data_IF_945304252173
#
_entry.id   IF_945304252173
#
_cell.length_a   1.000
_cell.length_b   1.000
_cell.length_c   1.000
_cell.angle_alpha   90.00
_cell.angle_beta   90.00
_cell.angle_gamma   90.00
#
_symmetry.space_group_name_H-M   'P 1'
#
loop_
_entity.id
_entity.type
_entity.pdbx_description
1 polymer ?
#
# COMPACT_ATOMS: atom_id res chain seq x y z
N UNK A 1 -14.80 -14.67 -22.41
CA UNK A 1 -15.87 -14.28 -21.56
C UNK A 1 -15.60 -13.80 -20.06
N UNK A 2 -15.00 -12.71 -19.48
CA UNK A 2 -15.15 -12.70 -18.03
C UNK A 2 -16.05 -12.16 -17.18
N UNK A 3 -15.90 -13.26 -16.31
CA UNK A 3 -17.24 -13.32 -15.71
C UNK A 3 -17.60 -11.99 -14.80
N UNK A 4 -18.64 -11.35 -15.06
CA UNK A 4 -18.91 -10.20 -14.47
C UNK A 4 -19.11 -10.42 -13.18
N UNK A 5 -18.49 -11.22 -12.22
CA UNK A 5 -18.26 -11.53 -10.75
C UNK A 5 -18.31 -9.78 -10.55
N UNK A 6 -19.55 -8.92 -10.20
CA UNK A 6 -19.39 -7.34 -9.69
C UNK A 6 -18.19 -7.26 -8.74
N UNK A 7 -17.21 -6.51 -9.77
CA UNK A 7 -16.14 -6.10 -8.70
C UNK A 7 -16.66 -5.35 -7.65
N UNK A 8 -16.84 -5.45 -6.56
CA UNK A 8 -17.70 -4.81 -5.46
C UNK A 8 -16.68 -4.05 -4.67
N UNK A 9 -16.40 -2.97 -5.14
CA UNK A 9 -15.74 -2.32 -4.25
C UNK A 9 -16.07 -1.86 -2.96
N UNK A 10 -17.26 -1.82 -2.99
CA UNK A 10 -18.57 -1.40 -1.97
C UNK A 10 -17.77 -1.70 -0.13
N UNK A 11 -17.77 -3.17 0.01
CA UNK A 11 -17.45 -3.40 1.15
C UNK A 11 -16.07 -2.52 1.59
N UNK A 12 -15.19 -2.98 0.67
CA UNK A 12 -13.55 -1.80 1.12
C UNK A 12 -14.12 -0.63 1.55
N UNK A 13 -14.88 -0.12 0.44
CA UNK A 13 -15.33 1.29 1.22
C UNK A 13 -16.22 2.11 2.05
N UNK A 14 -16.64 0.62 2.18
CA UNK A 14 -17.91 0.98 3.59
C UNK A 14 -17.17 0.65 4.90
N UNK A 15 -15.81 0.21 4.93
CA UNK A 15 -14.83 -0.29 6.20
C UNK A 15 -14.16 1.45 6.14
N UNK A 16 -13.77 1.97 5.39
CA UNK A 16 -13.01 3.32 5.09
C UNK A 16 -13.44 4.34 5.77
N UNK A 17 -15.04 4.26 5.24
CA UNK A 17 -15.82 4.99 5.79
C UNK A 17 -16.44 4.98 7.55
N UNK A 18 -16.37 3.61 7.46
CA UNK A 18 -16.59 3.25 9.08
C UNK A 18 -14.92 3.94 9.80
N UNK A 19 -14.03 3.39 9.38
CA UNK A 19 -12.98 4.45 10.50
C UNK A 19 -12.62 5.48 10.41
N UNK A 20 -13.35 6.40 9.64
CA UNK A 20 -12.98 7.44 9.09
C UNK A 20 -14.05 8.19 10.58
N UNK A 21 -15.56 7.41 10.44
CA UNK A 21 -16.41 7.96 11.51
C UNK A 21 -16.23 7.16 12.69
N UNK A 22 -15.36 5.95 13.44
CA UNK A 22 -15.10 5.80 14.35
C UNK A 22 -13.46 6.69 14.57
N UNK A 23 -12.75 7.01 13.93
CA UNK A 23 -11.58 7.80 14.17
C UNK A 23 -12.16 9.32 14.58
N UNK A 24 -12.82 10.31 13.86
CA UNK A 24 -13.10 11.52 14.45
C UNK A 24 -14.60 11.77 15.11
N UNK A 25 -15.02 10.38 15.33
CA UNK A 25 -15.98 10.04 16.16
C UNK A 25 -15.64 10.06 18.01
N UNK A 26 -14.09 9.23 17.88
CA UNK A 26 -13.31 8.93 19.32
C UNK A 26 -12.55 10.23 19.55
N UNK A 27 -12.12 11.08 18.50
CA UNK A 27 -11.55 12.18 18.95
C UNK A 27 -12.77 13.72 19.40
N UNK A 28 -13.74 13.27 18.86
CA UNK A 28 -14.75 14.52 19.29
C UNK A 28 -14.91 14.06 20.67
N UNK A 29 -15.43 12.80 20.92
CA UNK A 29 -15.56 11.80 22.32
C UNK A 29 -14.17 12.57 23.47
N UNK A 30 -13.21 12.28 22.67
CA UNK A 30 -12.05 12.96 23.44
C UNK A 30 -11.89 14.24 23.91
N UNK A 31 -12.71 14.93 23.87
CA UNK A 31 -12.81 16.65 24.28
C UNK A 31 -12.27 17.35 22.71
N UNK A 32 -12.72 18.11 22.62
CA UNK A 32 -12.65 19.24 21.47
C UNK A 32 -11.39 20.01 21.84
N UNK A 33 -10.13 19.94 22.76
CA UNK A 33 -9.38 20.74 22.50
C UNK A 33 -8.37 20.76 21.23
N UNK A 34 -8.25 22.25 21.10
CA UNK A 34 -7.55 22.66 19.44
C UNK A 34 -6.61 21.87 19.23
N UNK A 35 -5.39 21.37 20.44
CA UNK A 35 -4.69 21.18 20.32
C UNK A 35 -4.73 19.44 19.75
N UNK A 36 -5.43 18.48 20.03
CA UNK A 36 -5.94 17.41 20.19
C UNK A 36 -6.75 17.23 18.14
N UNK A 37 -7.27 18.21 17.96
CA UNK A 37 -7.73 18.32 17.06
C UNK A 37 -6.81 18.41 15.76
N UNK A 38 -6.03 19.60 16.37
CA UNK A 38 -4.31 19.62 15.54
C UNK A 38 -3.97 18.58 15.25
N UNK A 39 -3.39 16.93 16.32
CA UNK A 39 -2.99 16.28 16.57
C UNK A 39 -3.75 15.29 15.61
N UNK A 40 -4.72 15.04 15.65
CA UNK A 40 -5.91 14.13 15.01
C UNK A 40 -5.61 14.34 13.52
N UNK A 41 -5.92 16.15 13.28
CA UNK A 41 -5.97 16.14 12.07
C UNK A 41 -4.27 15.75 11.27
N UNK A 42 -2.91 15.82 12.24
CA UNK A 42 -1.81 15.51 11.65
C UNK A 42 -1.68 13.87 11.20
N UNK A 43 -2.47 13.40 12.59
CA UNK A 43 -2.20 11.61 12.21
C UNK A 43 -2.87 11.57 10.96
N UNK A 44 -3.96 12.01 10.48
CA UNK A 44 -4.64 11.73 9.58
C UNK A 44 -3.83 11.93 8.03
N UNK A 45 -3.53 13.46 8.26
CA UNK A 45 -2.78 13.42 6.91
C UNK A 45 -1.40 12.78 6.84
N UNK A 46 -0.54 12.31 8.22
CA UNK A 46 0.09 11.53 8.16
C UNK A 46 -0.03 9.94 7.61
N UNK A 47 -0.87 9.35 7.39
CA UNK A 47 -1.60 8.56 6.99
C UNK A 47 -2.07 8.45 5.39
N UNK A 48 -2.20 9.64 4.80
CA UNK A 48 -2.70 10.07 3.28
C UNK A 48 -1.12 10.37 2.72
N UNK A 49 -0.10 11.18 3.48
CA UNK A 49 1.29 11.38 3.03
C UNK A 49 1.74 10.04 2.72
N UNK A 50 1.75 8.89 3.79
CA UNK A 50 2.64 7.84 3.85
C UNK A 50 1.77 6.63 2.46
N UNK A 51 0.74 7.08 2.39
CA UNK A 51 -0.15 6.13 1.30
C UNK A 51 0.45 6.27 0.06
N UNK A 52 1.30 7.46 0.04
CA UNK A 52 2.07 7.96 -1.49
C UNK A 52 3.17 7.54 -1.61
N UNK A 53 3.96 6.67 -0.61
CA UNK A 53 4.92 6.03 -0.19
C UNK A 53 5.29 5.59 -1.51
N UNK A 54 6.43 5.54 -2.08
CA UNK A 54 6.64 4.39 -3.03
C UNK A 54 6.49 3.47 -3.19
N UNK A 55 7.24 2.61 -1.81
CA UNK A 55 7.21 1.50 -1.64
C UNK A 55 5.58 0.48 -1.51
N UNK A 56 4.48 1.48 -1.10
CA UNK A 56 3.06 1.47 -1.06
C UNK A 56 2.78 1.11 -2.53
N UNK A 57 2.96 2.05 -3.30
CA UNK A 57 2.34 2.41 -4.49
C UNK A 57 3.07 1.20 -5.44
N UNK A 58 4.12 0.69 -5.47
CA UNK A 58 4.59 -0.38 -5.73
C UNK A 58 4.15 -2.19 -5.33
N UNK A 59 3.93 -1.87 -4.36
CA UNK A 59 3.69 -3.28 -3.75
C UNK A 59 2.10 -3.32 -4.01
N UNK A 60 0.96 -2.31 -3.48
CA UNK A 60 0.09 -2.81 -4.73
C UNK A 60 -0.09 -2.84 -5.79
N UNK A 61 0.28 -2.24 -6.65
CA UNK A 61 0.43 -1.71 -8.04
C UNK A 61 1.04 -3.41 -8.59
N UNK A 62 1.81 -4.10 -8.57
CA UNK A 62 2.89 -4.72 -8.25
C UNK A 62 1.79 -6.15 -8.24
N UNK A 63 0.99 -6.56 -7.24
CA UNK A 63 0.11 -7.24 -6.90
C UNK A 63 -1.13 -7.63 -7.47
N UNK A 64 -1.93 -5.95 -7.63
CA UNK A 64 -2.75 -5.89 -8.34
C UNK A 64 -2.53 -6.51 -9.83
N UNK A 65 -1.52 -6.21 -10.47
CA UNK A 65 -0.93 -6.28 -11.75
C UNK A 65 -1.19 -7.90 -11.71
N UNK A 66 -0.55 -8.53 -10.94
CA UNK A 66 -0.35 -10.09 -10.95
C UNK A 66 -1.26 -10.62 -10.43
N UNK A 67 -2.67 -10.19 -9.69
CA UNK A 67 -4.04 -10.70 -9.23
C UNK A 67 -4.49 -11.00 -10.64
N UNK A 68 -4.16 -10.08 -11.40
CA UNK A 68 -5.18 -9.46 -12.77
C UNK A 68 -4.78 -10.54 -13.81
N UNK A 69 -3.45 -10.84 -14.13
CA UNK A 69 -2.59 -11.68 -14.68
C UNK A 69 -3.03 -12.99 -14.51
N UNK A 70 -3.46 -13.71 -12.94
CA UNK A 70 -4.24 -14.45 -12.86
C UNK A 70 -5.28 -14.62 -12.84
N UNK A 71 -6.25 -13.84 -13.58
CA UNK A 71 -7.85 -13.65 -13.00
C UNK A 71 -8.33 -13.83 -12.05
N UNK A 72 -7.87 -13.22 -10.56
CA UNK A 72 -7.89 -13.03 -9.73
C UNK A 72 -8.35 -11.97 -9.19
N UNK A 73 -9.44 -11.45 -7.99
CA UNK A 73 -10.57 -10.60 -7.98
C UNK A 73 -8.78 -9.38 -7.20
N UNK A 74 -8.44 -8.53 -7.58
CA UNK A 74 -7.18 -7.70 -7.25
C UNK A 74 -7.98 -6.16 -6.56
N UNK A 75 -9.24 -6.43 -6.18
CA UNK A 75 -9.95 -4.90 -5.49
C UNK A 75 -9.29 -4.70 -4.21
N UNK A 76 -9.12 -5.45 -3.27
CA UNK A 76 -8.49 -5.58 -2.14
C UNK A 76 -7.11 -5.69 -1.68
N UNK A 77 -6.57 -5.35 -2.43
CA UNK A 77 -5.16 -5.48 -2.73
C UNK A 77 -4.63 -4.35 -2.04
N UNK A 78 -4.91 -3.10 -2.11
CA UNK A 78 -4.61 -1.74 -1.19
C UNK A 78 -5.12 -1.73 0.39
N UNK A 79 -6.76 -1.91 0.32
CA UNK A 79 -6.94 -1.93 1.59
C UNK A 79 -6.50 -3.38 2.22
N UNK A 80 -6.23 -4.37 1.84
CA UNK A 80 -5.56 -5.55 2.97
C UNK A 80 -4.26 -5.13 3.55
N UNK A 81 -3.39 -4.25 2.16
CA UNK A 81 -2.00 -3.93 2.22
C UNK A 81 -1.76 -2.88 3.72
N UNK A 82 -2.79 -1.67 3.86
CA UNK A 82 -2.98 -0.81 4.83
C UNK A 82 -3.34 -1.09 5.51
N UNK A 83 -4.79 -1.87 6.12
CA UNK A 83 -5.29 -2.17 7.57
C UNK A 83 -3.94 -3.10 7.80
N UNK A 84 -3.08 -4.29 7.17
CA UNK A 84 -1.95 -4.66 7.61
C UNK A 84 -1.15 -3.85 8.61
N UNK A 85 -0.36 -2.96 7.84
CA UNK A 85 0.02 -1.39 7.81
C UNK A 85 0.04 -0.96 9.42
N UNK A 86 -1.59 -0.66 8.88
CA UNK A 86 -2.11 0.17 10.20
C UNK A 86 -2.26 -0.23 11.33
N UNK A 87 -2.16 -1.67 11.54
CA UNK A 87 -2.17 -2.81 12.89
C UNK A 87 -0.93 -2.28 13.66
N UNK A 88 0.45 -2.59 13.17
CA UNK A 88 1.57 -2.06 13.64
C UNK A 88 1.57 -0.70 13.95
N UNK A 89 1.16 0.05 13.55
CA UNK A 89 0.90 1.57 13.95
C UNK A 89 -0.30 1.76 15.14
N UNK A 90 -0.98 0.94 15.16
CA UNK A 90 -2.52 1.08 15.52
C UNK A 90 -1.59 0.10 17.52
N UNK A 91 -1.01 -0.49 17.32
CA UNK A 91 -0.79 -1.45 18.38
C UNK A 91 0.61 -0.81 19.09
N UNK A 92 1.45 -0.59 18.48
CA UNK A 92 2.62 0.37 19.16
C UNK A 92 2.25 1.87 19.40
N UNK A 93 1.13 2.63 19.02
CA UNK A 93 0.59 3.69 19.16
C UNK A 93 0.13 3.43 20.44
N UNK A 94 -0.99 1.83 20.71
CA UNK A 94 -1.95 1.78 21.73
C UNK A 94 -1.00 1.63 22.94
N UNK A 95 0.43 0.70 22.84
CA UNK A 95 0.83 0.22 24.04
C UNK A 95 1.79 1.67 25.00
N UNK A 96 2.16 2.54 23.73
CA UNK A 96 2.39 3.46 24.69
C UNK A 96 1.85 4.40 24.97
N UNK A 97 0.81 4.16 24.79
CA UNK A 97 -0.42 5.55 25.43
C UNK A 97 -0.88 4.86 26.50
N UNK A 98 -0.56 3.69 27.44
CA UNK A 98 -1.21 2.94 28.35
C UNK A 98 -0.29 2.65 29.26
N UNK A 99 1.51 2.88 28.64
CA UNK A 99 2.17 3.34 29.97
C UNK A 99 3.32 4.04 29.44
N UNK A 100 3.00 5.40 29.52
CA UNK A 100 4.68 6.48 29.02
C UNK A 100 6.13 5.84 30.26
N UNK A 101 5.95 5.05 31.23
CA UNK A 101 7.10 4.60 31.69
C UNK A 101 7.66 3.69 31.28
N UNK A 102 7.17 2.12 30.64
CA UNK A 102 7.53 1.57 29.95
C UNK A 102 8.07 1.88 28.82
N UNK A 103 6.74 2.48 27.93
CA UNK A 103 7.63 2.93 26.70
C UNK A 103 8.70 3.49 26.73
N UNK A 104 8.69 4.27 27.38
CA UNK A 104 10.54 5.14 26.88
C UNK A 104 11.45 4.15 27.28
N UNK A 105 11.06 3.24 28.41
CA UNK A 105 12.50 2.14 28.52
C UNK A 105 12.58 1.41 27.54
N UNK A 106 11.74 0.46 26.52
CA UNK A 106 11.47 -0.67 25.96
C UNK A 106 11.40 -0.13 24.62
N UNK A 107 11.31 1.24 23.78
CA UNK A 107 10.82 2.15 22.42
C UNK A 107 12.19 2.27 22.22
N UNK A 108 13.29 2.36 22.50
CA UNK A 108 14.93 2.33 21.75
C UNK A 108 14.91 0.88 21.66
N UNK A 109 14.40 0.08 22.13
CA UNK A 109 15.21 -0.98 21.95
C UNK A 109 14.03 -2.35 20.76
N UNK A 110 12.88 -1.84 21.06
CA UNK A 110 11.65 -2.07 19.74
C UNK A 110 11.79 -0.96 18.49
N UNK A 111 12.77 0.05 18.69
CA UNK A 111 13.05 0.63 17.27
C UNK A 111 14.12 0.14 17.13
N UNK A 112 15.40 -0.24 17.10
CA UNK A 112 16.06 -0.67 16.68
C UNK A 112 15.85 -2.31 16.26
N UNK A 113 15.51 -2.90 16.55
CA UNK A 113 14.94 -4.07 16.29
C UNK A 113 14.10 -4.40 15.08
N UNK A 114 12.86 -3.04 15.45
CA UNK A 114 12.06 -3.26 14.19
C UNK A 114 12.44 -2.31 12.84
N UNK A 115 13.11 -1.84 12.71
CA UNK A 115 14.08 -0.61 12.00
C UNK A 115 14.97 -1.70 11.12
N UNK A 116 15.84 -2.84 11.87
CA UNK A 116 16.49 -3.19 11.18
C UNK A 116 15.52 -4.44 10.58
N UNK A 117 14.70 -5.09 11.12
CA UNK A 117 13.51 -6.17 9.98
C UNK A 117 12.87 -5.65 9.53
N UNK A 118 12.29 -4.09 9.66
CA UNK A 118 11.52 -3.58 8.36
C UNK A 118 12.60 -2.92 7.43
N UNK A 119 13.36 -2.81 7.47
CA UNK A 119 14.53 -2.08 6.33
C UNK A 119 14.75 -3.77 5.52
N UNK A 120 15.21 -4.04 6.29
CA UNK A 120 15.57 -5.65 5.86
C UNK A 120 14.41 -6.44 4.52
N UNK A 121 13.57 -6.67 5.49
CA UNK A 121 11.92 -6.98 4.68
C UNK A 121 11.67 -6.41 3.58
N UNK A 122 10.89 -5.13 4.28
CA UNK A 122 11.23 -3.98 2.51
C UNK A 122 12.12 -3.54 1.69
N UNK A 123 13.37 -3.70 2.43
CA UNK A 123 14.53 -3.41 1.47
C UNK A 123 14.84 -4.52 0.07
N UNK A 124 14.61 -5.57 0.84
CA UNK A 124 14.61 -7.27 0.00
C UNK A 124 13.70 -7.29 -0.51
N UNK A 125 12.80 -6.99 -0.32
CA UNK A 125 10.98 -6.73 -1.21
C UNK A 125 11.06 -5.49 -2.38
N UNK A 126 11.72 -5.03 -1.99
CA UNK A 126 11.21 -3.19 -3.02
C UNK A 126 12.89 -3.73 -4.12
N UNK A 127 13.93 -3.86 -3.55
CA UNK A 127 14.78 -4.08 -4.55
C UNK A 127 14.45 -5.44 -5.44
N UNK A 128 13.77 -6.76 -4.81
CA UNK A 128 13.23 -7.62 -5.52
C UNK A 128 12.08 -7.32 -6.82
N UNK A 129 11.19 -6.26 -6.73
CA UNK A 129 9.81 -5.90 -7.14
C UNK A 129 10.39 -4.73 -8.66
N UNK A 130 11.54 -3.58 -7.90
CA UNK A 130 12.46 -3.12 -9.06
C UNK A 130 13.17 -4.13 -10.14
N UNK A 131 13.70 -4.90 -9.64
CA UNK A 131 14.18 -5.97 -10.69
C UNK A 131 13.45 -6.48 -11.72
N UNK A 132 12.17 -7.03 -11.02
CA UNK A 132 10.82 -7.84 -11.83
C UNK A 132 10.13 -6.75 -12.77
N UNK A 133 10.13 -5.61 -12.22
CA UNK A 133 9.37 -4.09 -13.07
C UNK A 133 10.74 -3.56 -14.17
N UNK A 134 11.64 -3.76 -13.96
CA UNK A 134 12.99 -3.57 -14.70
C UNK A 134 12.96 -4.89 -15.77
N UNK A 135 12.77 -5.98 -15.33
CA UNK A 135 12.84 -6.98 -16.35
C UNK A 135 11.26 -6.69 -17.44
N UNK A 136 10.03 -6.67 -17.09
CA UNK A 136 9.02 -6.74 -17.50
C UNK A 136 9.20 -5.17 -18.44
N UNK A 137 9.70 -4.30 -18.21
CA UNK A 137 10.20 -3.02 -18.78
C UNK A 137 11.01 -3.29 -19.97
N UNK A 138 11.79 -4.10 -19.81
CA UNK A 138 12.56 -4.24 -20.76
C UNK A 138 12.31 -5.18 -22.28
N UNK A 139 11.48 -5.62 -21.58
CA UNK A 139 10.79 -7.01 -22.27
C UNK A 139 9.63 -6.36 -22.74
N UNK A 140 8.89 -5.10 -22.60
CA UNK A 140 7.29 -4.85 -23.69
C UNK A 140 8.61 -3.89 -23.93
N UNK A 141 9.49 -3.02 -23.81
CA UNK A 141 10.48 -2.11 -24.73
C UNK A 141 10.48 -2.59 -26.06
N UNK A 142 11.16 -3.91 -25.47
CA UNK A 142 11.85 -5.03 -27.34
C UNK A 142 10.89 -5.10 -28.24
N UNK A 143 9.68 -5.61 -27.39
CA UNK A 143 8.59 -6.05 -27.82
C UNK A 143 7.82 -4.91 -28.73
N UNK A 144 7.84 -3.68 -28.47
CA UNK A 144 7.42 -2.52 -28.88
C UNK A 144 8.37 -2.21 -29.61
N UNK A 145 9.71 -2.50 -29.84
CA UNK A 145 10.29 -1.93 -30.84
C UNK A 145 10.28 -2.82 -31.91
N UNK A 146 10.16 -3.82 -32.23
CA UNK A 146 9.99 -4.99 -33.28
C UNK A 146 8.68 -4.92 -33.61
N UNK A 147 7.92 -4.77 -32.80
CA UNK A 147 5.90 -3.85 -33.17
C UNK A 147 6.40 -2.86 -34.53
N UNK A 148 7.12 -1.96 -34.35
CA UNK A 148 7.50 -0.63 -35.12
C UNK A 148 8.72 -0.65 -36.45
N UNK A 149 9.62 -2.34 -36.31
CA UNK A 149 9.96 -2.31 -36.93
C UNK A 149 9.00 -3.19 -38.50
N UNK A 150 8.22 -4.07 -37.75
CA UNK A 150 7.78 -5.44 -38.65
C UNK A 150 6.64 -4.70 -39.28
N UNK A 151 5.92 -4.05 -38.96
CA UNK A 151 4.51 -3.82 -39.19
C UNK A 151 3.64 -4.90 -39.45
N UNK A 152 3.75 -5.50 -38.25
CA UNK A 152 2.86 -6.79 -37.86
C UNK A 152 1.67 -6.42 -37.85
N UNK A 153 0.71 -6.90 -38.02
CA UNK A 153 -0.68 -7.24 -37.84
C UNK A 153 -1.36 -7.62 -36.61
N UNK A 154 -2.30 -6.55 -36.14
CA UNK A 154 -2.88 -6.49 -34.84
C UNK A 154 -2.94 -7.76 -34.47
N UNK A 155 -2.85 -8.93 -35.18
CA UNK A 155 -3.37 -10.46 -34.90
C UNK A 155 -2.63 -11.11 -33.95
N UNK A 156 -1.60 -11.19 -35.06
CA UNK A 156 -0.10 -11.77 -33.40
C UNK A 156 0.50 -11.14 -33.03
N UNK A 157 0.21 -9.58 -32.67
CA UNK A 157 0.05 -9.23 -31.76
C UNK A 157 -0.61 -9.54 -30.12
N UNK A 158 -2.14 -9.40 -30.27
CA UNK A 158 -2.89 -10.27 -29.89
C UNK A 158 -1.55 -11.70 -29.02
N UNK A 159 -1.61 -12.02 -30.46
CA UNK A 159 -0.96 -13.81 -30.10
C UNK A 159 0.47 -13.74 -29.46
N UNK A 160 1.56 -12.93 -29.41
CA UNK A 160 2.66 -12.61 -28.67
C UNK A 160 2.07 -12.14 -27.17
N UNK A 161 0.87 -11.08 -27.02
CA UNK A 161 0.86 -10.62 -25.31
C UNK A 161 -0.06 -12.10 -25.14
N UNK A 162 -0.67 -12.81 -25.88
CA UNK A 162 -1.37 -14.19 -24.86
C UNK A 162 -0.35 -15.17 -24.93
N UNK A 163 0.84 -15.16 -25.81
CA UNK A 163 1.89 -16.05 -25.09
C UNK A 163 2.83 -15.13 -24.09
N UNK A 164 1.93 -14.75 -22.91
CA UNK A 164 2.44 -15.27 -21.76
C UNK A 164 3.42 -15.86 -21.54
N UNK A 165 4.49 -16.28 -22.23
CA UNK A 165 4.97 -17.48 -21.89
C UNK A 165 6.75 -17.01 -21.50
N UNK A 166 6.47 -15.95 -21.79
CA UNK A 166 8.66 -15.29 -21.78
C UNK A 166 8.33 -14.70 -19.64
N UNK A 167 6.84 -13.80 -19.66
CA UNK A 167 7.09 -13.27 -18.42
C UNK A 167 6.53 -14.55 -17.73
N UNK A 168 5.51 -14.78 -17.78
CA UNK A 168 4.74 -15.90 -17.12
C UNK A 168 5.82 -16.99 -16.20
N UNK A 169 7.12 -17.13 -17.28
CA UNK A 169 7.55 -18.47 -16.76
C UNK A 169 8.95 -18.14 -15.97
N UNK A 170 9.07 -16.55 -15.95
CA UNK A 170 10.50 -16.41 -15.18
C UNK A 170 9.87 -15.57 -14.00
N UNK A 171 8.81 -15.38 -13.69
CA UNK A 171 8.11 -14.42 -12.82
C UNK A 171 6.70 -15.54 -11.80
N UNK A 172 6.96 -17.38 -12.69
CA UNK A 172 6.13 -18.17 -12.62
C UNK A 172 6.04 -18.85 -11.24
N UNK A 173 6.97 -19.10 -10.60
CA UNK A 173 7.58 -19.34 -8.69
C UNK A 173 6.78 -18.70 -8.50
N UNK A 174 7.32 -17.28 -8.15
CA UNK A 174 7.04 -15.84 -7.27
C UNK A 174 5.19 -15.34 -7.47
N UNK A 175 4.85 -15.71 -8.62
CA UNK A 175 3.29 -16.19 -8.50
C UNK A 175 2.82 -16.98 -7.72
N UNK A 176 3.08 -17.86 -6.87
CA UNK A 176 2.67 -18.40 -5.98
C UNK A 176 2.20 -18.07 -4.98
N UNK A 177 2.72 -17.37 -3.99
CA UNK A 177 2.73 -17.06 -2.83
C UNK A 177 1.33 -15.97 -2.60
N UNK A 178 0.81 -15.20 -3.34
CA UNK A 178 0.20 -14.52 -3.41
C UNK A 178 -0.97 -14.23 -4.16
N UNK A 179 -1.93 -15.26 -3.82
CA UNK A 179 -3.26 -15.86 -4.99
C UNK A 179 -4.65 -15.17 -4.83
N UNK A 180 -4.72 -14.22 -3.30
CA UNK A 180 -5.62 -13.71 -3.42
C UNK A 180 -5.37 -12.40 -2.44
N UNK A 181 -6.24 -10.71 -2.40
CA UNK A 181 -6.22 -10.01 -1.89
C UNK A 181 -5.68 -10.06 -0.66
N UNK A 182 -6.25 -10.82 0.22
CA UNK A 182 -5.80 -10.67 1.79
C UNK A 182 -4.87 -11.26 1.63
N UNK A 183 -3.75 -11.80 1.39
CA UNK A 183 -2.28 -12.63 1.45
C UNK A 183 -1.86 -11.20 1.35
N UNK A 184 -2.10 -10.46 1.18
CA UNK A 184 -1.48 -8.79 1.36
C UNK A 184 -1.18 -8.43 2.52
N UNK A 185 -2.09 -8.56 3.67
CA UNK A 185 -2.60 -8.63 5.00
C UNK A 185 -0.95 -8.58 5.75
N UNK A 186 -0.01 -9.48 5.55
CA UNK A 186 0.97 -10.18 6.49
C UNK A 186 2.23 -9.37 5.76
N UNK A 187 1.92 -8.77 4.16
CA UNK A 187 2.84 -8.08 3.99
C UNK A 187 2.98 -6.77 4.25
N UNK A 188 1.32 -6.14 4.52
CA UNK A 188 1.26 -4.64 4.89
C UNK A 188 2.28 -4.84 6.65
N UNK A 189 1.38 -5.57 7.03
CA UNK A 189 2.12 -5.82 8.60
C UNK A 189 3.68 -5.58 8.70
N UNK A 190 4.24 -6.16 7.71
CA UNK A 190 5.79 -6.50 7.63
C UNK A 190 6.30 -5.14 7.19
N UNK A 191 5.65 -4.28 6.22
CA UNK A 191 5.94 -3.15 6.01
C UNK A 191 6.17 -2.16 7.48
N UNK A 192 5.07 -2.30 8.04
CA UNK A 192 4.76 -1.37 9.19
C UNK A 192 5.32 -1.93 10.61
N UNK A 193 6.36 -2.97 10.35
CA UNK A 193 7.43 -3.18 11.02
C UNK A 193 8.68 -1.93 10.87
N UNK A 194 8.78 -1.15 9.99
CA UNK A 194 9.52 -0.09 9.14
C UNK A 194 9.02 0.97 10.00
N UNK A 195 9.93 1.02 11.80
CA UNK A 195 9.59 2.10 12.72
C UNK A 195 9.45 3.25 12.64
N UNK A 196 9.67 3.97 11.05
CA UNK A 196 9.72 5.35 11.05
C UNK A 196 8.15 5.99 11.85
N UNK A 197 7.23 5.17 10.58
CA UNK A 197 5.87 6.15 10.89
C UNK A 197 4.90 5.11 12.43
N UNK A 198 5.68 3.95 12.94
CA UNK A 198 4.85 4.02 14.08
C UNK A 198 5.27 4.99 15.13
N UNK A 199 7.02 5.12 15.00
CA UNK A 199 7.27 6.46 15.58
C UNK A 199 6.72 7.56 15.81
N UNK A 200 6.30 8.31 14.75
CA UNK A 200 5.78 9.64 14.38
C UNK A 200 4.47 9.41 14.93
N UNK A 201 3.41 8.18 15.11
CA UNK A 201 2.19 8.68 15.51
C UNK A 201 2.40 9.00 17.39
N UNK A 202 3.24 7.46 17.53
CA UNK A 202 3.72 7.23 18.76
C UNK A 202 4.01 8.07 19.67
N UNK A 203 4.89 9.18 19.07
CA UNK A 203 5.47 10.20 19.29
C UNK A 203 4.30 11.92 19.67
N UNK A 204 3.28 11.40 18.49
CA UNK A 204 2.29 12.54 18.48
C UNK A 204 1.65 12.05 19.95
N UNK A 205 0.91 10.53 20.09
CA UNK A 205 0.05 10.24 21.39
C UNK A 205 1.06 10.66 22.54
N UNK A 206 2.59 10.02 22.97
CA UNK A 206 2.84 10.49 23.84
C UNK A 206 3.02 12.20 24.46
N UNK A 207 3.50 13.14 23.13
CA UNK A 207 3.02 14.17 23.32
C UNK A 207 1.86 14.76 24.24
N UNK A 208 1.02 14.20 23.37
CA UNK A 208 -0.86 14.22 23.37
C UNK A 208 -0.59 13.62 25.37
N UNK A 209 -0.24 12.58 25.95
CA UNK A 209 -0.20 12.48 27.34
C UNK A 209 0.78 13.20 28.48
N UNK A 210 1.45 13.73 27.73
CA UNK A 210 2.46 14.66 28.47
C UNK A 210 1.83 16.37 29.04
N UNK A 211 1.14 16.91 28.29
CA UNK A 211 0.30 17.63 28.43
C UNK A 211 -0.32 17.43 29.95
N UNK A 212 -0.35 18.25 31.00
CA UNK A 212 -0.52 18.03 32.26
C UNK A 212 -2.58 17.83 32.18
N UNK A 213 -3.04 18.27 31.65
CA UNK A 213 -4.30 17.97 31.08
C UNK A 213 -4.46 16.95 30.51
N UNK A 214 -5.12 15.57 31.52
CA UNK A 214 -5.05 14.32 31.17
C UNK A 214 -5.97 14.10 29.99
N UNK A 215 -5.45 14.15 28.89
CA UNK A 215 -6.03 13.75 27.30
C UNK A 215 -6.22 12.02 27.34
N UNK A 216 -7.85 11.79 27.54
CA UNK A 216 -8.30 10.95 27.66
C UNK A 216 -7.80 10.01 26.84
N UNK A 217 -7.78 8.28 27.34
CA UNK A 217 -7.33 7.46 26.42
C UNK A 217 -7.70 7.32 25.33
N UNK A 218 -8.95 8.06 24.76
CA UNK A 218 -9.94 7.60 24.02
C UNK A 218 -9.27 8.76 22.80
N UNK A 219 -8.73 9.49 23.31
CA UNK A 219 -8.08 10.63 22.19
C UNK A 219 -6.97 10.33 21.88
N UNK A 220 -5.99 9.15 22.37
CA UNK A 220 -4.54 8.80 21.90
C UNK A 220 -4.93 7.60 20.68
N UNK A 221 -5.87 6.77 21.79
CA UNK A 221 -6.03 5.57 20.51
C UNK A 221 -7.00 6.80 19.18
N UNK A 222 -7.30 7.27 18.98
CA UNK A 222 -7.85 8.20 18.00
C UNK A 222 -6.98 8.20 16.38
N UNK A 223 -6.16 8.90 16.97
CA UNK A 223 -4.82 9.15 16.41
C UNK A 223 -4.32 8.08 15.42
N UNK A 224 -4.31 6.68 16.27
CA UNK A 224 -3.67 5.62 15.06
C UNK A 224 -4.71 5.07 14.38
N UNK A 225 -6.17 5.35 14.54
CA UNK A 225 -7.00 5.10 13.77
C UNK A 225 -7.60 5.65 12.41
N UNK A 226 -7.26 7.58 13.31
CA UNK A 226 -7.23 8.68 11.85
C UNK A 226 -5.94 8.30 10.71
N UNK A 227 -4.87 7.79 11.47
CA UNK A 227 -3.96 7.54 10.45
C UNK A 227 -4.67 6.22 9.57
N UNK A 228 -4.59 5.48 10.15
CA UNK A 228 -5.66 3.88 9.32
C UNK A 228 -6.31 4.36 8.33
N UNK A 229 -7.52 5.26 8.43
CA UNK A 229 -8.23 5.73 7.85
C UNK A 229 -7.65 6.52 6.82
N UNK A 230 -6.87 7.40 6.75
CA UNK A 230 -6.18 8.25 5.95
C UNK A 230 -5.38 7.12 4.90
N UNK A 231 -4.96 6.58 5.40
CA UNK A 231 -3.92 5.31 4.57
C UNK A 231 -4.63 4.38 3.66
N UNK A 232 -5.91 3.67 4.75
CA UNK A 232 -6.59 3.00 4.11
C UNK A 232 -7.57 3.44 3.07
N UNK A 233 -8.02 4.78 2.76
CA UNK A 233 -8.52 5.86 1.66
C UNK A 233 -7.77 5.47 0.22
N UNK A 234 -6.54 6.10 0.90
CA UNK A 234 -5.41 6.56 -0.27
C UNK A 234 -4.98 4.85 -1.40
N UNK A 235 -4.46 3.81 -0.27
CA UNK A 235 -4.16 2.70 -1.09
C UNK A 235 -5.54 1.81 -1.87
N UNK A 236 -6.47 1.70 -0.80
CA UNK A 236 -7.83 0.91 -1.76
C UNK A 236 -8.54 2.18 -2.76
N UNK A 237 -8.16 3.58 -3.21
CA UNK A 237 -8.29 4.41 -4.02
C UNK A 237 -6.97 3.34 -4.76
N UNK A 238 -5.92 3.65 -4.68
CA UNK A 238 -4.92 3.10 -5.65
C UNK A 238 -4.82 1.76 -5.85
N UNK A 239 -5.58 0.81 -4.92
CA UNK A 239 -6.11 -0.51 -5.83
C UNK A 239 -6.79 -0.40 -6.59
N UNK A 240 -8.06 0.40 -6.51
CA UNK A 240 -9.07 0.03 -7.45
C UNK A 240 -8.76 1.15 -8.70
N UNK A 241 -8.32 2.40 -8.51
CA UNK A 241 -7.92 3.13 -9.95
C UNK A 241 -6.97 2.04 -10.60
N UNK A 242 -5.58 1.05 -10.21
CA UNK A 242 -5.33 0.67 -11.15
C UNK A 242 -6.11 -0.73 -11.63
N UNK A 243 -6.74 -1.28 -10.68
CA UNK A 243 -7.56 -1.99 -11.48
C UNK A 243 -8.35 -1.67 -12.78
N UNK A 244 -9.30 -0.59 -12.54
CA UNK A 244 -9.93 -0.02 -13.39
C UNK A 244 -9.24 0.36 -14.82
N UNK A 245 -7.96 1.24 -14.67
CA UNK A 245 -6.75 1.42 -15.32
C UNK A 245 -6.58 0.33 -15.98
N UNK A 246 -5.91 -0.80 -15.67
CA UNK A 246 -5.74 -2.00 -16.40
C UNK A 246 -6.80 -2.56 -17.20
N UNK A 247 -8.27 -2.89 -16.70
CA UNK A 247 -9.26 -3.29 -17.16
C UNK A 247 -9.68 -2.41 -18.62
N UNK A 248 -8.98 -0.88 -18.46
CA UNK A 248 -9.38 -0.15 -19.51
C UNK A 248 -8.65 -0.43 -20.61
N UNK A 249 -7.19 -0.66 -20.00
CA UNK A 249 -5.94 -0.58 -21.33
C UNK A 249 -6.51 -2.09 -21.85
N UNK A 250 -7.25 -3.25 -21.34
CA UNK A 250 -7.26 -4.30 -22.46
C UNK A 250 -7.96 -4.09 -23.53
N UNK A 251 -9.04 -2.95 -23.46
CA UNK A 251 -9.96 -2.30 -24.75
C UNK A 251 -8.75 -1.81 -26.16
N UNK A 252 -7.64 -1.85 -25.90
CA UNK A 252 -6.64 -1.88 -27.33
C UNK A 252 -5.25 -1.85 -26.64
N UNK A 253 -4.59 -3.19 -27.49
CA UNK A 253 -3.03 -3.56 -27.32
C UNK A 253 -2.53 -2.60 -27.07
N UNK A 254 -2.19 -1.53 -27.39
CA UNK A 254 -1.35 -0.58 -28.02
C UNK A 254 -1.11 0.35 -26.92
N UNK A 255 -2.83 0.61 -26.67
CA UNK A 255 -2.75 1.21 -25.31
C UNK A 255 -2.42 0.63 -24.37
N UNK A 256 -2.58 -0.51 -24.04
CA UNK A 256 -1.78 -1.04 -22.71
C UNK A 256 -0.60 -1.14 -22.88
N UNK A 257 0.71 -1.37 -23.83
CA UNK A 257 1.68 -1.15 -23.80
C UNK A 257 2.03 0.03 -23.39
N UNK A 258 1.87 1.18 -23.75
CA UNK A 258 2.31 2.76 -23.29
C UNK A 258 2.08 3.05 -21.70
N UNK A 259 0.34 2.40 -21.42
CA UNK A 259 0.34 2.86 -20.42
C UNK A 259 0.95 2.03 -18.76
N UNK A 260 1.34 0.42 -19.24
CA UNK A 260 2.62 -0.58 -18.31
C UNK A 260 4.02 0.67 -18.71
N UNK A 261 4.28 1.04 -20.05
CA UNK A 261 5.85 1.90 -19.76
C UNK A 261 5.61 2.66 -18.95
N UNK A 262 4.60 3.58 -19.16
CA UNK A 262 4.34 4.92 -18.61
C UNK A 262 4.73 4.73 -16.90
N UNK A 263 3.64 4.10 -16.51
CA UNK A 263 3.60 3.28 -15.02
C UNK A 263 5.27 2.67 -14.27
N UNK A 264 5.48 1.40 -15.43
CA UNK A 264 6.80 0.72 -14.67
C UNK A 264 7.76 1.92 -14.78
N UNK A 265 8.01 3.16 -15.45
CA UNK A 265 9.05 4.31 -15.57
C UNK A 265 8.81 4.90 -14.60
N UNK A 266 7.49 5.24 -14.15
CA UNK A 266 7.59 6.25 -12.86
C UNK A 266 7.59 5.40 -11.88
N UNK A 267 7.21 4.13 -11.40
CA UNK A 267 7.29 3.38 -10.58
C UNK A 267 9.10 3.10 -10.42
N UNK A 268 9.96 2.98 -11.64
CA UNK A 268 11.43 2.98 -10.98
C UNK A 268 11.67 3.79 -10.58
N UNK A 269 11.20 5.10 -11.16
CA UNK A 269 11.38 6.72 -10.62
C UNK A 269 11.31 6.32 -9.38
N UNK A 270 10.30 6.60 -9.09
CA UNK A 270 9.92 6.31 -7.59
C UNK A 270 10.55 5.57 -6.53
N UNK A 271 11.17 4.30 -6.78
CA UNK A 271 12.19 3.71 -6.18
C UNK A 271 13.14 4.02 -6.12
N UNK A 272 13.81 4.55 -7.25
CA UNK A 272 15.30 5.00 -7.09
C UNK A 272 15.01 6.42 -6.00
N UNK A 273 14.19 7.18 -5.80
CA UNK A 273 14.38 7.99 -4.99
C UNK A 273 14.39 7.63 -3.04
N UNK A 274 13.84 6.81 -2.91
CA UNK A 274 14.32 5.86 -1.96
C UNK A 274 15.15 5.26 -1.26
N UNK A 275 16.34 5.05 -2.30
CA UNK A 275 17.95 4.65 -2.12
C UNK A 275 18.74 5.65 -2.51
#
# INVERSE_FOLDING_TARGET
MINTHRLNWLPYVLIVISLHILGFGLLYLANTNHLLLGMGLLAYTLGLRHAFDADHIAAIDNTVRKLIQQQRNPLGVGFYFSIGHSTVVFFMAAFLGISIKWAKDALPHFQEIGEIIGTLVSGTFLILIGILNLMILISLITLFLKFRKDKINDEKLNDLLDTRGFVSRMVGPYFKFISHSWHVLPLGFLFGLGFDTASEISLLALSSGASQKAISFVGIISLPILFAAGMSLLDTLDGILMTSAYNWAFFNPIRKIYYNITILQLLQYLLSLRY
#
